data_IF_452474901422
#
_entry.id   IF_452474901422
#
_cell.length_a   1.000
_cell.length_b   1.000
_cell.length_c   1.000
_cell.angle_alpha   90.00
_cell.angle_beta   90.00
_cell.angle_gamma   90.00
#
_symmetry.space_group_name_H-M   'P 1'
#
loop_
_entity.id
_entity.type
_entity.pdbx_description
1 polymer ?
#
# COMPACT_ATOMS: atom_id res chain seq x y z
N UNK A 1 -7.88 -8.45 -21.51
CA UNK A 1 -9.10 -9.52 -21.68
C UNK A 1 -9.95 -10.31 -20.52
N UNK A 2 -11.03 -10.28 -20.39
CA UNK A 2 -12.13 -10.46 -19.57
C UNK A 2 -12.62 -11.57 -20.42
N UNK A 3 -12.99 -12.90 -19.68
CA UNK A 3 -13.81 -13.31 -19.83
C UNK A 3 -14.61 -14.08 -18.46
N UNK A 4 -16.16 -13.24 -18.36
CA UNK A 4 -16.77 -13.80 -17.35
C UNK A 4 -17.68 -14.68 -16.86
N UNK A 5 -17.56 -15.58 -18.27
CA UNK A 5 -18.40 -16.78 -18.14
C UNK A 5 -17.26 -17.75 -17.12
N UNK A 6 -16.37 -17.60 -18.16
CA UNK A 6 -15.12 -18.29 -17.49
C UNK A 6 -14.09 -18.35 -16.59
N UNK A 7 -14.74 -17.00 -15.91
CA UNK A 7 -14.40 -16.52 -14.63
C UNK A 7 -12.27 -16.07 -14.92
N UNK A 8 -12.00 -15.99 -16.34
CA UNK A 8 -10.75 -15.35 -16.83
C UNK A 8 -10.50 -13.91 -16.92
N UNK A 9 -9.68 -13.97 -16.12
CA UNK A 9 -8.97 -12.32 -16.23
C UNK A 9 -7.44 -11.85 -16.58
N UNK A 10 -7.48 -11.68 -18.41
CA UNK A 10 -5.60 -11.68 -18.74
C UNK A 10 -5.48 -10.04 -18.62
N UNK A 11 -4.44 -9.96 -17.66
CA UNK A 11 -3.97 -8.74 -17.23
C UNK A 11 -2.95 -8.37 -17.96
N UNK A 12 -1.88 -7.21 -17.95
CA UNK A 12 -0.60 -7.44 -18.54
C UNK A 12 -0.19 -7.74 -17.82
N UNK A 13 1.31 -8.53 -18.57
CA UNK A 13 2.19 -9.13 -17.60
C UNK A 13 3.09 -8.12 -17.01
N UNK A 14 3.49 -8.09 -15.80
CA UNK A 14 4.36 -7.18 -15.50
C UNK A 14 6.19 -7.55 -15.29
N UNK A 15 6.97 -6.73 -16.23
CA UNK A 15 8.12 -7.36 -16.01
C UNK A 15 8.91 -6.62 -14.98
N UNK A 16 8.84 -7.32 -13.89
CA UNK A 16 9.57 -6.84 -12.56
C UNK A 16 9.98 -7.44 -11.73
N UNK A 17 10.18 -7.49 -10.42
CA UNK A 17 10.10 -7.92 -8.82
C UNK A 17 9.00 -7.65 -7.97
N UNK A 18 8.09 -8.32 -7.16
CA UNK A 18 7.84 -8.02 -5.96
C UNK A 18 8.72 -7.35 -5.10
N UNK A 19 8.26 -6.21 -4.67
CA UNK A 19 8.78 -5.49 -3.43
C UNK A 19 8.86 -6.52 -1.96
N UNK A 20 8.43 -7.52 -1.74
CA UNK A 20 8.54 -8.83 -0.89
C UNK A 20 9.98 -9.15 -0.89
N UNK A 21 11.07 -8.88 -1.95
CA UNK A 21 12.18 -9.40 -2.42
C UNK A 21 13.54 -8.66 -2.43
N UNK A 22 13.17 -7.28 -1.88
CA UNK A 22 14.54 -6.47 -1.73
C UNK A 22 14.92 -5.40 -0.64
N UNK A 23 16.20 -5.40 -0.75
CA UNK A 23 16.70 -4.78 0.01
C UNK A 23 18.12 -3.84 -0.87
N UNK A 24 18.91 -2.96 -0.15
CA UNK A 24 18.61 -1.51 -0.57
C UNK A 24 18.42 -0.68 -1.38
N UNK A 25 18.05 1.17 -0.40
CA UNK A 25 17.86 1.24 -1.87
C UNK A 25 16.33 2.34 -1.40
N UNK A 26 16.33 2.06 0.14
CA UNK A 26 14.56 2.09 0.56
C UNK A 26 14.03 3.36 0.70
N UNK A 27 14.85 4.30 0.79
CA UNK A 27 14.15 5.95 0.64
C UNK A 27 13.04 6.20 -0.43
N UNK A 28 13.72 6.09 -1.87
CA UNK A 28 12.97 6.34 -2.87
C UNK A 28 12.29 4.94 -2.88
N UNK A 29 12.58 3.96 -2.92
CA UNK A 29 11.14 2.90 -2.53
C UNK A 29 10.10 3.12 -2.27
N UNK A 30 10.11 3.55 -0.48
CA UNK A 30 9.35 3.37 0.02
C UNK A 30 8.31 4.68 -0.38
N UNK A 31 9.08 6.22 -0.79
CA UNK A 31 8.31 7.31 -0.91
C UNK A 31 7.51 6.97 -2.41
N UNK A 32 7.58 6.51 -3.49
CA UNK A 32 7.18 5.51 -4.35
C UNK A 32 5.91 5.13 -3.95
N UNK A 33 5.64 4.15 -3.21
CA UNK A 33 4.85 3.15 -1.89
C UNK A 33 4.04 4.17 -1.54
N UNK A 34 4.41 5.11 -0.73
CA UNK A 34 3.83 6.49 -0.09
C UNK A 34 2.54 7.17 -1.29
N UNK A 35 3.19 7.61 -2.35
CA UNK A 35 3.12 8.49 -3.68
C UNK A 35 1.60 7.37 -3.92
N UNK A 36 2.13 6.22 -5.09
CA UNK A 36 1.15 5.52 -5.24
C UNK A 36 -0.53 5.14 -4.40
N UNK A 37 0.08 4.56 -2.93
CA UNK A 37 -1.50 4.83 -2.18
C UNK A 37 -2.21 5.56 -1.98
N UNK A 38 -1.33 6.71 -2.19
CA UNK A 38 -2.01 8.34 -1.72
C UNK A 38 -2.63 8.39 -3.11
N UNK A 39 -2.30 8.18 -3.93
CA UNK A 39 -3.54 8.25 -5.64
C UNK A 39 -4.36 7.43 -5.68
N UNK A 40 -4.23 6.13 -4.99
CA UNK A 40 -5.42 5.48 -5.36
C UNK A 40 -6.24 5.84 -3.98
N UNK A 41 -6.19 6.26 -2.81
CA UNK A 41 -6.88 7.09 -1.65
C UNK A 41 -7.49 8.07 -2.30
N UNK A 42 -6.59 8.97 -2.93
CA UNK A 42 -7.13 10.35 -3.46
C UNK A 42 -8.12 10.47 -4.71
N UNK A 43 -8.42 9.22 -4.79
CA UNK A 43 -9.80 8.56 -5.81
C UNK A 43 -10.56 7.50 -5.39
N UNK A 44 -10.40 7.68 -3.88
CA UNK A 44 -11.46 7.10 -3.21
C UNK A 44 -11.56 5.18 -3.61
N UNK A 45 -10.02 4.93 -3.73
CA UNK A 45 -9.95 3.57 -4.11
C UNK A 45 -9.25 2.93 -2.48
N UNK A 46 -9.96 1.75 -2.42
CA UNK A 46 -9.19 1.32 -0.92
C UNK A 46 -9.12 -0.56 -1.45
N UNK A 47 -7.71 -0.42 -1.26
CA UNK A 47 -7.04 -2.05 -2.05
C UNK A 47 -7.73 -2.96 -1.19
N UNK A 48 -8.06 -2.90 0.06
CA UNK A 48 -8.08 -4.07 0.97
C UNK A 48 -7.18 -5.36 1.25
N UNK A 49 -6.49 -5.20 0.74
CA UNK A 49 -5.21 -5.99 1.22
C UNK A 49 -3.61 -5.80 0.66
N UNK A 50 -2.82 -4.71 1.31
CA UNK A 50 -2.10 -3.61 0.91
C UNK A 50 -0.80 -4.72 1.60
N UNK A 51 -0.56 -5.35 0.87
CA UNK A 51 0.65 -6.18 1.19
C UNK A 51 2.21 -6.02 0.25
N UNK A 52 3.15 -6.08 0.75
CA UNK A 52 4.58 -6.31 0.20
C UNK A 52 4.58 -7.47 -1.37
N UNK A 53 3.75 -8.22 -1.11
CA UNK A 53 3.70 -9.03 -2.03
C UNK A 53 2.47 -8.30 -3.05
N UNK A 54 1.91 -7.96 -3.60
CA UNK A 54 0.62 -7.32 -4.02
C UNK A 54 1.16 -6.00 -4.75
N UNK A 55 2.60 -5.55 -4.56
CA UNK A 55 3.04 -4.67 -5.28
C UNK A 55 4.45 -5.36 -6.29
N UNK A 56 4.70 -4.71 -7.44
CA UNK A 56 5.67 -4.97 -8.24
C UNK A 56 6.55 -4.12 -8.44
N UNK A 57 7.80 -3.96 -8.82
CA UNK A 57 8.59 -3.04 -9.35
C UNK A 57 8.76 -3.58 -10.52
N UNK A 58 8.29 -2.36 -11.73
CA UNK A 58 8.50 -2.29 -13.03
C UNK A 58 9.79 -1.61 -13.10
N UNK A 59 11.05 -2.04 -13.94
CA UNK A 59 12.03 -1.66 -14.25
C UNK A 59 11.47 -0.99 -16.33
N UNK A 60 11.46 0.49 -16.72
CA UNK A 60 11.63 0.77 -17.59
C UNK A 60 13.10 0.96 -18.60
N UNK A 61 13.16 1.10 -19.61
CA UNK A 61 14.11 1.00 -20.55
C UNK A 61 15.01 2.90 -20.19
N UNK A 62 14.84 3.64 -19.50
CA UNK A 62 15.08 4.77 -19.66
C UNK A 62 15.69 4.94 -17.44
N UNK A 63 16.00 3.67 -17.36
CA UNK A 63 16.13 3.59 -15.63
C UNK A 63 15.10 4.03 -14.90
N UNK A 64 14.00 4.31 -15.17
CA UNK A 64 13.03 4.84 -14.21
C UNK A 64 12.11 3.40 -13.84
N UNK A 65 12.26 3.37 -12.40
CA UNK A 65 11.30 2.55 -11.94
C UNK A 65 9.55 2.87 -11.52
N UNK A 66 9.20 2.11 -12.15
CA UNK A 66 7.69 2.42 -11.81
C UNK A 66 6.77 0.96 -10.68
N UNK A 67 6.56 2.01 -9.63
CA UNK A 67 5.52 0.63 -8.49
C UNK A 67 3.96 0.63 -9.04
N UNK A 68 4.06 -0.84 -8.99
CA UNK A 68 2.39 -1.23 -9.81
C UNK A 68 1.68 -1.61 -8.41
N UNK A 69 0.68 -1.56 -8.35
CA UNK A 69 0.07 -2.10 -7.19
C UNK A 69 -0.98 -3.08 -8.31
N UNK A 70 -1.08 -4.42 -7.34
CA UNK A 70 -1.96 -5.34 -8.58
C UNK A 70 -2.86 -6.27 -6.82
N UNK A 71 -3.81 -7.31 -7.58
CA UNK A 71 -4.46 -7.85 -7.07
C UNK A 71 -5.26 -7.19 -6.46
N UNK A 72 -6.52 -6.44 -7.15
CA UNK A 72 -7.93 -5.87 -6.41
C UNK A 72 -8.73 -6.57 -6.29
N UNK A 73 -8.74 -7.31 -6.36
CA UNK A 73 -10.14 -8.45 -5.77
C UNK A 73 -10.53 -8.54 -4.61
N UNK A 74 -10.01 -7.77 -3.64
CA UNK A 74 -10.64 -7.14 -2.54
C UNK A 74 -11.09 -5.76 -2.39
N UNK A 75 -10.74 -5.23 -3.19
CA UNK A 75 -10.70 -3.90 -3.62
C UNK A 75 -12.22 -3.11 -3.53
N UNK A 76 -12.38 -1.91 -3.33
CA UNK A 76 -13.66 -1.36 -3.10
C UNK A 76 -13.57 0.47 -2.96
N UNK A 77 -15.16 1.02 -3.68
CA UNK A 77 -14.88 2.23 -4.05
C UNK A 77 -15.27 3.12 -2.56
N UNK A 78 -14.50 3.84 -1.59
CA UNK A 78 -14.79 4.47 -0.40
C UNK A 78 -14.40 5.81 0.04
N UNK A 79 -14.91 6.83 0.21
CA UNK A 79 -14.11 7.98 0.71
C UNK A 79 -14.12 7.76 2.02
N UNK A 80 -14.18 7.43 2.99
CA UNK A 80 -14.16 6.83 4.40
C UNK A 80 -12.79 7.20 4.74
N UNK A 81 -12.83 7.99 5.69
CA UNK A 81 -11.28 7.94 6.33
C UNK A 81 -10.68 6.83 6.85
N UNK A 82 -11.63 6.12 7.85
CA UNK A 82 -11.47 4.79 8.19
C UNK A 82 -10.94 3.39 7.09
N UNK A 83 -11.34 3.77 6.36
CA UNK A 83 -11.25 2.31 5.20
C UNK A 83 -9.73 2.84 4.96
N UNK A 84 -9.45 4.14 3.93
CA UNK A 84 -8.22 4.29 3.89
C UNK A 84 -6.99 4.54 5.03
N UNK A 85 -7.42 4.56 6.51
CA UNK A 85 -7.03 4.65 7.54
C UNK A 85 -6.58 2.52 7.95
N UNK A 86 -7.34 2.07 7.16
CA UNK A 86 -7.07 0.09 7.83
C UNK A 86 -6.43 0.04 6.50
N UNK A 87 -6.51 0.63 5.29
CA UNK A 87 -5.88 0.01 3.96
C UNK A 87 -4.10 0.01 4.52
N UNK A 88 -3.44 1.51 5.06
CA UNK A 88 -2.56 1.62 5.61
C UNK A 88 -2.21 0.90 6.51
N UNK A 89 -3.03 0.83 7.75
CA UNK A 89 -2.89 -0.32 9.13
C UNK A 89 -1.80 -2.13 8.18
N UNK A 90 -3.19 -1.99 7.14
CA UNK A 90 -2.26 -3.26 7.24
C UNK A 90 -1.21 -3.47 6.52
N UNK A 91 -1.08 -2.49 5.53
CA UNK A 91 0.39 -1.91 5.15
C UNK A 91 1.47 -2.21 6.36
N UNK A 92 1.25 -1.40 7.17
CA UNK A 92 2.24 -1.75 8.24
C UNK A 92 2.43 -2.99 9.02
N UNK A 93 1.49 -3.43 8.68
CA UNK A 93 1.58 -5.22 9.59
C UNK A 93 2.34 -5.86 8.78
N UNK A 94 2.27 -5.71 7.30
CA UNK A 94 2.95 -6.48 6.61
C UNK A 94 4.11 -5.55 6.58
N UNK A 95 4.84 -4.70 6.33
CA UNK A 95 6.11 -3.93 6.56
C UNK A 95 6.85 -5.01 7.96
N UNK A 96 5.89 -5.29 9.16
CA UNK A 96 6.52 -5.49 10.38
C UNK A 96 6.48 -6.76 10.59
N UNK A 97 6.10 -7.72 9.86
CA UNK A 97 5.96 -8.81 9.58
C UNK A 97 7.13 -9.30 8.58
N UNK A 98 7.82 -8.73 7.87
CA UNK A 98 8.46 -9.15 6.63
C UNK A 98 10.15 -8.48 7.33
N UNK A 99 9.86 -7.59 7.67
CA UNK A 99 11.53 -6.93 8.05
C UNK A 99 11.24 -6.37 9.47
N UNK A 100 12.40 -6.56 10.05
CA UNK A 100 12.83 -6.46 11.86
C UNK A 100 12.81 -4.68 11.82
N UNK A 101 13.66 -4.34 11.26
CA UNK A 101 13.72 -2.99 11.07
C UNK A 101 12.46 -1.74 10.03
N UNK A 102 11.79 -2.48 10.08
CA UNK A 102 10.27 -2.02 9.42
C UNK A 102 10.30 -0.62 9.63
N UNK A 103 10.22 -0.14 11.21
CA UNK A 103 9.41 0.77 11.35
C UNK A 103 9.73 2.33 10.73
N UNK A 104 11.23 2.80 10.10
CA UNK A 104 11.73 3.92 9.59
C UNK A 104 10.95 3.87 8.19
N UNK A 105 11.07 2.26 7.97
CA UNK A 105 11.01 2.05 6.78
C UNK A 105 9.50 2.85 6.30
N UNK A 106 8.32 2.46 7.15
CA UNK A 106 7.03 2.61 6.94
C UNK A 106 6.64 4.13 7.40
N UNK A 107 8.06 4.46 8.31
CA UNK A 107 7.45 6.19 8.51
C UNK A 107 7.87 6.47 6.97
N UNK A 108 8.91 6.54 6.04
CA UNK A 108 9.19 7.00 5.29
C UNK A 108 8.16 6.87 3.76
N UNK A 109 7.31 5.49 3.86
CA UNK A 109 5.98 5.49 3.13
C UNK A 109 4.69 6.75 3.88
N UNK A 110 5.08 6.66 4.98
CA UNK A 110 3.92 8.03 5.62
C UNK A 110 4.09 9.43 5.19
N UNK A 111 5.30 9.78 4.94
CA UNK A 111 5.54 10.65 4.98
C UNK A 111 5.68 11.10 3.24
N UNK A 112 6.04 10.27 2.36
CA UNK A 112 5.43 10.51 0.87
C UNK A 112 3.86 10.49 1.01
N UNK A 113 3.32 9.95 1.45
CA UNK A 113 1.89 9.64 1.70
C UNK A 113 0.86 10.57 1.95
N UNK A 114 1.42 11.45 2.71
CA UNK A 114 1.36 12.69 3.55
C UNK A 114 1.20 13.92 2.39
N UNK A 115 2.94 13.56 2.34
CA UNK A 115 2.97 14.83 1.15
C UNK A 115 2.31 15.09 -0.22
N UNK A 116 1.66 13.45 -0.83
CA UNK A 116 1.12 13.51 -1.64
C UNK A 116 -0.46 13.74 -1.52
N UNK A 117 -1.25 12.82 -0.43
CA UNK A 117 -2.87 13.82 0.48
C UNK A 117 -3.04 15.09 0.90
N UNK A 118 -2.02 15.82 0.93
CA UNK A 118 -2.02 17.27 1.75
C UNK A 118 -2.76 17.78 2.40
N UNK A 119 -4.17 18.21 2.36
CA UNK A 119 -5.01 18.68 3.40
C UNK A 119 -5.26 17.45 4.02
N UNK A 120 -5.91 16.86 2.98
CA UNK A 120 -7.01 15.14 3.37
C UNK A 120 -6.07 14.40 4.55
N UNK A 121 -4.54 15.00 4.89
CA UNK A 121 -3.92 13.89 5.39
C UNK A 121 -4.19 13.81 7.10
N UNK A 122 -4.33 14.90 7.42
CA UNK A 122 -5.00 15.22 8.34
C UNK A 122 -5.57 14.53 9.12
N UNK A 123 -7.45 13.95 8.36
CA UNK A 123 -8.05 13.48 9.02
C UNK A 123 -7.74 11.41 8.75
N UNK A 124 -7.02 11.20 7.98
CA UNK A 124 -6.65 10.02 7.87
C UNK A 124 -5.60 9.72 8.94
N UNK A 125 -4.16 10.58 9.77
CA UNK A 125 -3.39 10.59 10.27
C UNK A 125 -4.45 10.60 11.47
N UNK A 126 -5.25 10.84 11.59
CA UNK A 126 -6.34 10.91 13.31
C UNK A 126 -6.69 9.84 13.37
N UNK A 127 -7.07 9.04 12.33
CA UNK A 127 -7.94 7.92 12.32
C UNK A 127 -7.39 6.82 12.27
N UNK A 128 -6.10 6.82 11.77
CA UNK A 128 -4.85 5.48 11.65
C UNK A 128 -4.59 5.36 12.98
N UNK A 129 -4.14 6.48 13.60
CA UNK A 129 -4.27 6.66 15.02
C UNK A 129 -5.06 6.18 16.08
N UNK A 130 -6.38 5.67 16.03
CA UNK A 130 -6.65 4.84 16.14
C UNK A 130 -7.40 3.96 15.88
N UNK A 131 -7.26 3.41 14.66
CA UNK A 131 -7.00 1.83 14.36
C UNK A 131 -5.83 1.00 15.04
N UNK A 132 -5.11 1.91 14.71
CA UNK A 132 -3.73 1.36 15.46
C UNK A 132 -3.59 1.22 17.12
N UNK A 133 -4.64 1.85 17.66
CA UNK A 133 -4.90 1.38 18.99
C UNK A 133 -5.69 -0.01 18.99
N UNK A 134 -6.91 0.41 18.55
CA UNK A 134 -7.85 -1.04 18.33
C UNK A 134 -6.94 -2.34 17.78
N UNK A 135 -6.53 -1.99 17.06
CA UNK A 135 -5.63 -3.36 16.37
C UNK A 135 -4.47 -3.93 17.59
N UNK A 136 -4.03 -2.93 18.30
CA UNK A 136 -2.82 -3.51 19.59
C UNK A 136 -3.67 -4.30 20.52
N UNK A 137 -4.90 -4.05 21.32
CA UNK A 137 -6.02 -4.78 22.17
C UNK A 137 -6.59 -5.88 21.30
N UNK A 138 -6.55 -6.18 19.69
CA UNK A 138 -6.64 -7.18 19.59
C UNK A 138 -5.81 -8.28 19.64
N UNK A 139 -4.29 -7.81 19.30
CA UNK A 139 -2.76 -8.95 19.39
C UNK A 139 -2.80 -9.29 20.89
N UNK A 140 -3.32 -8.84 21.77
CA UNK A 140 -3.02 -9.05 23.51
C UNK A 140 -4.07 -10.45 23.93
N UNK A 141 -5.21 -10.50 22.51
CA UNK A 141 -5.82 -11.67 23.27
C UNK A 141 -6.02 -13.09 22.27
N UNK A 142 -4.31 -13.21 21.78
CA UNK A 142 -4.21 -14.02 20.93
C UNK A 142 -2.78 -14.83 21.74
#
# INVERSE_FOLDING_TARGET
MVDAAEGVLGIEWIEGKSVRRLLPGVDQMMSLIGTEIAKMHLLDIIHGDLTTSNMMLRRKLDDKTDLVLIDFGLSYQSALVEDKAVDLYVLERAFASTHPDSEPMFQSVLDAYQARMGKEWNATKGRLDDVRLRGRKRSMVG
#
